data_IF_662782816080
#
_entry.id   IF_662782816080
#
_cell.length_a   1.000
_cell.length_b   1.000
_cell.length_c   1.000
_cell.angle_alpha   90.00
_cell.angle_beta   90.00
_cell.angle_gamma   90.00
#
_symmetry.space_group_name_H-M   'P 1'
#
loop_
_entity.id
_entity.type
_entity.pdbx_description
1 polymer ?
#
# COMPACT_ATOMS: atom_id res chain seq x y z
N UNK A 1 -26.11 79.07 -14.93
CA UNK A 1 -25.05 79.21 -15.28
C UNK A 1 -24.96 77.42 -15.71
N UNK A 2 -25.35 77.29 -16.75
CA UNK A 2 -25.11 76.75 -18.21
C UNK A 2 -23.98 75.49 -17.94
N UNK A 3 -24.20 74.26 -18.25
CA UNK A 3 -24.48 73.91 -19.69
C UNK A 3 -25.12 72.37 -19.11
N UNK A 4 -26.32 72.02 -20.52
CA UNK A 4 -26.64 71.04 -20.92
C UNK A 4 -26.86 69.99 -20.99
N UNK A 5 -27.49 68.80 -20.95
CA UNK A 5 -28.80 68.90 -21.39
C UNK A 5 -29.23 67.53 -21.93
N UNK A 6 -30.71 67.36 -21.58
CA UNK A 6 -31.47 66.48 -22.75
C UNK A 6 -31.16 64.90 -22.40
N UNK A 7 -32.64 64.11 -22.01
CA UNK A 7 -33.59 64.05 -21.81
C UNK A 7 -34.36 63.02 -22.26
N UNK A 8 -35.24 62.48 -21.08
CA UNK A 8 -36.65 62.05 -21.63
C UNK A 8 -36.67 60.17 -22.22
N UNK A 9 -37.19 59.48 -21.66
CA UNK A 9 -38.88 59.64 -20.71
C UNK A 9 -39.03 57.87 -20.73
N UNK A 10 -39.28 57.45 -19.88
CA UNK A 10 -41.10 56.71 -19.29
C UNK A 10 -40.77 55.30 -20.00
N UNK A 11 -41.58 54.09 -19.45
CA UNK A 11 -42.90 53.99 -18.62
C UNK A 11 -42.08 52.83 -17.78
N UNK A 12 -42.44 52.71 -16.41
CA UNK A 12 -44.10 52.71 -15.82
C UNK A 12 -44.52 51.54 -15.59
N UNK A 13 -44.20 50.58 -14.58
CA UNK A 13 -45.63 50.35 -13.64
C UNK A 13 -46.13 48.63 -14.71
N UNK A 14 -46.62 47.98 -13.94
CA UNK A 14 -47.45 46.93 -12.89
C UNK A 14 -47.52 45.69 -13.02
N UNK A 15 -47.48 44.66 -12.33
CA UNK A 15 -47.82 43.44 -11.43
C UNK A 15 -48.62 42.69 -12.77
N UNK A 16 -48.64 40.97 -12.30
CA UNK A 16 -49.27 39.89 -12.43
C UNK A 16 -48.53 38.96 -11.70
N UNK A 17 -48.64 37.65 -11.02
CA UNK A 17 -49.03 36.09 -10.59
C UNK A 17 -50.10 35.74 -11.16
N UNK A 18 -50.12 34.66 -11.02
CA UNK A 18 -49.42 32.95 -11.00
C UNK A 18 -49.75 32.03 -12.19
N UNK A 19 -49.49 30.87 -12.46
CA UNK A 19 -49.85 29.71 -12.27
C UNK A 19 -48.96 28.50 -13.24
N UNK A 20 -49.03 27.33 -13.12
CA UNK A 20 -48.58 26.11 -13.42
C UNK A 20 -48.75 25.32 -14.31
N UNK A 21 -47.94 24.47 -14.72
CA UNK A 21 -48.38 23.08 -15.19
C UNK A 21 -48.04 22.00 -16.46
N UNK A 22 -47.40 21.72 -17.13
CA UNK A 22 -47.19 20.05 -17.38
C UNK A 22 -47.31 19.57 -18.55
N UNK A 23 -45.94 19.18 -19.48
CA UNK A 23 -46.44 18.22 -20.07
C UNK A 23 -45.06 17.54 -19.94
N UNK A 24 -45.40 15.99 -19.16
CA UNK A 24 -43.92 15.11 -18.99
C UNK A 24 -44.59 14.09 -20.35
N UNK A 25 -42.72 13.84 -21.53
CA UNK A 25 -42.96 12.83 -22.16
C UNK A 25 -43.15 11.72 -21.38
N UNK A 26 -44.11 10.72 -22.36
CA UNK A 26 -44.11 8.84 -22.03
C UNK A 26 -42.96 8.42 -21.59
N UNK A 27 -41.35 8.47 -21.70
CA UNK A 27 -40.73 7.43 -21.74
C UNK A 27 -40.13 7.96 -19.78
N UNK A 28 -39.92 8.78 -19.46
CA UNK A 28 -40.02 8.58 -18.03
C UNK A 28 -40.12 8.11 -16.98
N UNK A 29 -41.93 6.97 -17.24
CA UNK A 29 -42.44 6.41 -16.16
C UNK A 29 -41.78 5.47 -16.06
N UNK A 30 -40.50 4.33 -16.43
CA UNK A 30 -39.81 3.26 -15.90
C UNK A 30 -38.54 3.55 -15.74
N UNK A 31 -38.04 3.86 -14.87
CA UNK A 31 -36.58 4.09 -13.66
C UNK A 31 -36.95 4.77 -12.27
N UNK A 32 -37.22 4.06 -11.50
CA UNK A 32 -36.74 4.69 -10.29
C UNK A 32 -35.30 4.58 -9.75
N UNK A 33 -34.55 6.39 -10.22
CA UNK A 33 -33.67 6.30 -10.00
C UNK A 33 -33.60 8.18 -9.86
N UNK A 34 -33.01 8.99 -8.59
CA UNK A 34 -33.44 9.95 -7.56
C UNK A 34 -32.28 11.02 -8.38
N UNK A 35 -32.71 12.10 -8.85
CA UNK A 35 -32.43 13.11 -8.97
C UNK A 35 -31.51 13.96 -10.31
N UNK A 36 -31.98 14.81 -11.32
CA UNK A 36 -31.04 15.17 -12.28
C UNK A 36 -29.99 15.90 -12.35
N UNK A 37 -28.80 15.90 -12.48
CA UNK A 37 -27.66 16.84 -12.91
C UNK A 37 -26.97 16.44 -13.65
N UNK A 38 -27.08 15.42 -14.81
CA UNK A 38 -25.87 15.30 -15.57
C UNK A 38 -26.67 15.15 -17.55
N UNK A 39 -26.88 16.28 -17.72
CA UNK A 39 -27.22 16.95 -19.44
C UNK A 39 -26.74 17.77 -19.87
N UNK A 40 -25.42 17.41 -20.56
CA UNK A 40 -24.72 18.61 -21.42
C UNK A 40 -22.95 18.42 -20.73
N UNK A 41 -22.72 17.01 -22.19
CA UNK A 41 -21.60 17.52 -23.16
C UNK A 41 -21.52 15.95 -23.53
N UNK A 42 -22.31 15.00 -24.44
CA UNK A 42 -21.99 14.59 -25.24
C UNK A 42 -23.11 14.17 -26.50
N UNK A 43 -22.68 15.65 -27.63
CA UNK A 43 -23.33 15.97 -28.16
C UNK A 43 -22.08 16.98 -29.26
N UNK A 44 -20.84 16.25 -29.85
CA UNK A 44 -20.34 16.95 -31.05
C UNK A 44 -19.19 15.96 -31.67
N UNK A 45 -19.76 14.99 -31.85
CA UNK A 45 -18.91 14.11 -33.40
C UNK A 45 -19.57 13.47 -33.90
N UNK A 46 -20.70 14.02 -34.54
CA UNK A 46 -21.13 13.75 -36.01
C UNK A 46 -19.95 12.98 -37.21
N UNK A 47 -20.33 12.17 -37.41
CA UNK A 47 -21.25 11.30 -39.27
C UNK A 47 -19.92 12.16 -40.14
N UNK A 48 -19.41 10.99 -40.49
CA UNK A 48 -19.57 11.06 -42.15
C UNK A 48 -19.25 9.45 -42.22
N UNK A 49 -19.25 8.66 -43.12
CA UNK A 49 -18.55 7.47 -44.16
C UNK A 49 -19.05 7.67 -45.41
N UNK A 50 -18.33 7.35 -46.41
CA UNK A 50 -19.14 6.46 -47.27
C UNK A 50 -17.80 5.05 -47.58
N UNK A 51 -18.81 3.99 -48.38
CA UNK A 51 -18.58 2.86 -48.22
C UNK A 51 -17.40 2.45 -50.22
N UNK A 52 -17.69 1.34 -49.87
CA UNK A 52 -16.80 -0.02 -50.74
C UNK A 52 -15.98 -0.34 -50.79
N UNK A 53 -15.21 -1.26 -50.47
CA UNK A 53 -15.28 -3.08 -51.03
C UNK A 53 -13.79 -3.41 -51.04
N UNK A 54 -14.48 -5.20 -51.59
CA UNK A 54 -13.42 -5.97 -51.72
C UNK A 54 -12.55 -6.54 -50.47
N UNK A 55 -12.84 -7.65 -49.81
CA UNK A 55 -12.04 -8.69 -49.84
C UNK A 55 -11.70 -9.86 -50.73
N UNK A 56 -11.45 -11.13 -50.49
CA UNK A 56 -10.43 -11.51 -49.80
C UNK A 56 -8.85 -11.56 -50.36
N UNK A 57 -7.92 -11.63 -49.59
CA UNK A 57 -6.68 -12.74 -49.58
C UNK A 57 -6.43 -13.35 -48.37
N UNK A 58 -6.27 -14.60 -48.09
CA UNK A 58 -5.75 -15.63 -47.20
C UNK A 58 -3.83 -15.44 -47.44
N UNK A 59 -2.98 -15.81 -46.33
CA UNK A 59 -2.49 -16.11 -46.20
C UNK A 59 -1.64 -17.10 -45.05
N UNK A 60 -1.75 -18.03 -45.11
CA UNK A 60 -2.15 -19.37 -44.12
C UNK A 60 -0.29 -19.09 -43.61
N UNK A 61 -0.22 -19.40 -42.17
CA UNK A 61 1.34 -20.84 -41.30
C UNK A 61 2.39 -19.80 -41.57
N UNK A 62 3.15 -19.60 -41.14
CA UNK A 62 4.52 -21.00 -40.38
C UNK A 62 4.64 -20.45 -38.59
N UNK A 63 4.52 -21.71 -38.11
CA UNK A 63 5.17 -22.31 -37.18
C UNK A 63 6.71 -22.54 -37.21
N UNK A 64 7.54 -21.92 -36.49
CA UNK A 64 8.87 -22.54 -36.53
C UNK A 64 9.36 -22.33 -34.86
N UNK A 65 9.48 -23.69 -34.09
CA UNK A 65 9.80 -24.18 -33.39
C UNK A 65 11.79 -24.25 -34.05
N UNK A 66 12.81 -24.07 -32.55
CA UNK A 66 13.53 -25.32 -32.68
C UNK A 66 14.39 -24.38 -31.46
N UNK A 67 14.93 -25.23 -30.44
CA UNK A 67 16.16 -25.04 -29.64
C UNK A 67 16.74 -26.26 -30.54
N UNK A 68 18.25 -26.08 -30.13
CA UNK A 68 18.86 -27.30 -29.47
C UNK A 68 19.94 -26.28 -28.32
N UNK A 69 20.66 -27.42 -27.45
CA UNK A 69 21.29 -26.96 -26.40
C UNK A 69 22.82 -26.80 -26.48
N UNK A 70 23.58 -26.17 -25.47
CA UNK A 70 24.94 -26.34 -25.27
C UNK A 70 25.85 -26.25 -24.17
N UNK A 71 25.53 -27.15 -23.18
CA UNK A 71 26.13 -27.36 -22.40
C UNK A 71 27.80 -27.08 -22.08
N UNK A 72 28.34 -26.44 -21.95
CA UNK A 72 29.36 -26.51 -21.39
C UNK A 72 30.19 -26.50 -19.80
N UNK A 73 30.40 -27.14 -19.20
CA UNK A 73 31.01 -27.67 -18.16
C UNK A 73 32.66 -27.84 -18.51
N UNK A 74 33.63 -27.05 -17.64
CA UNK A 74 35.03 -27.22 -17.30
C UNK A 74 35.25 -27.97 -16.02
N UNK A 75 36.22 -29.10 -16.70
CA UNK A 75 36.59 -29.69 -15.47
C UNK A 75 38.12 -29.21 -15.69
N UNK A 76 38.59 -29.15 -13.86
CA UNK A 76 40.14 -29.36 -13.73
C UNK A 76 40.37 -30.27 -12.81
N UNK A 77 40.93 -31.28 -13.48
CA UNK A 77 41.56 -32.48 -12.39
C UNK A 77 42.45 -31.71 -11.63
N UNK A 78 42.74 -32.53 -10.32
CA UNK A 78 44.21 -32.95 -9.94
C UNK A 78 44.15 -33.70 -8.58
N UNK A 79 44.09 -35.02 -8.75
CA UNK A 79 44.95 -36.70 -8.18
C UNK A 79 46.05 -36.09 -7.18
N UNK A 80 46.49 -36.89 -6.31
CA UNK A 80 46.33 -38.18 -6.41
C UNK A 80 46.42 -39.04 -5.08
N UNK A 81 45.68 -40.08 -4.87
CA UNK A 81 46.05 -41.32 -4.60
C UNK A 81 47.00 -42.02 -3.10
N UNK A 82 46.28 -42.51 -2.57
CA UNK A 82 46.88 -44.04 -1.79
C UNK A 82 45.09 -44.94 -1.04
N UNK A 83 45.35 -45.68 -1.42
CA UNK A 83 45.08 -47.03 -1.41
C UNK A 83 45.61 -47.51 -0.53
N UNK A 84 44.75 -48.90 0.35
CA UNK A 84 44.61 -49.98 0.34
C UNK A 84 43.75 -50.94 1.53
N UNK A 85 43.11 -51.91 1.11
CA UNK A 85 43.01 -53.34 0.87
C UNK A 85 41.71 -53.13 1.81
N UNK A 86 40.94 -54.54 2.51
CA UNK A 86 40.34 -55.96 2.01
C UNK A 86 40.28 -56.12 3.68
N UNK A 87 39.19 -57.34 4.23
CA UNK A 87 38.27 -57.96 3.03
C UNK A 87 37.73 -58.81 4.65
N UNK A 88 36.19 -59.55 4.12
CA UNK A 88 35.69 -59.91 4.67
C UNK A 88 35.58 -60.84 6.22
N UNK A 89 34.91 -60.94 7.21
CA UNK A 89 34.32 -62.24 6.97
C UNK A 89 32.99 -62.20 8.37
N UNK A 90 31.38 -62.18 7.74
CA UNK A 90 30.90 -63.92 8.32
C UNK A 90 30.84 -64.00 9.34
N UNK A 91 29.43 -64.26 9.72
CA UNK A 91 28.23 -65.73 9.94
C UNK A 91 27.45 -65.41 11.23
N UNK A 92 26.10 -65.70 11.00
CA UNK A 92 25.36 -66.48 11.93
C UNK A 92 24.43 -66.12 13.28
N UNK A 93 23.62 -66.26 13.91
CA UNK A 93 22.85 -67.01 14.74
C UNK A 93 22.23 -65.74 15.77
N UNK A 94 20.54 -65.61 15.66
CA UNK A 94 19.51 -66.13 15.68
C UNK A 94 18.77 -66.25 17.37
N UNK A 95 17.51 -65.44 16.81
CA UNK A 95 16.45 -65.42 17.82
C UNK A 95 16.41 -65.75 19.81
N UNK A 96 15.84 -64.90 20.54
CA UNK A 96 14.03 -64.83 20.88
C UNK A 96 14.10 -64.02 21.86
N UNK A 97 12.94 -63.24 21.84
CA UNK A 97 12.27 -62.27 22.96
C UNK A 97 11.81 -62.75 24.36
N UNK A 98 11.64 -61.63 24.81
CA UNK A 98 10.12 -61.43 25.42
C UNK A 98 9.36 -60.24 25.51
N UNK A 99 7.91 -60.44 25.14
CA UNK A 99 7.42 -59.48 25.39
C UNK A 99 7.21 -58.92 26.97
N UNK A 100 7.13 -58.02 27.64
CA UNK A 100 6.07 -56.69 26.63
C UNK A 100 5.79 -55.30 28.19
N UNK A 101 6.20 -54.15 27.65
CA UNK A 101 5.00 -52.93 28.93
C UNK A 101 4.84 -51.99 27.96
N UNK A 102 3.66 -51.82 27.86
CA UNK A 102 2.96 -50.53 27.03
C UNK A 102 3.57 -49.45 26.94
N UNK A 103 3.64 -48.19 25.93
CA UNK A 103 4.11 -47.29 26.05
C UNK A 103 3.05 -46.17 26.82
N UNK A 104 3.97 -45.79 27.83
CA UNK A 104 3.52 -44.79 28.81
C UNK A 104 3.09 -43.45 27.48
N UNK A 105 1.95 -43.22 27.82
CA UNK A 105 1.80 -42.01 26.60
C UNK A 105 1.93 -40.67 27.59
N UNK A 106 2.87 -40.77 27.51
CA UNK A 106 3.61 -39.09 27.76
C UNK A 106 3.00 -38.11 26.63
N UNK A 107 2.19 -37.35 27.24
CA UNK A 107 1.10 -36.50 26.26
C UNK A 107 2.81 -35.12 26.53
N UNK A 108 3.35 -35.23 25.06
CA UNK A 108 3.78 -34.33 24.77
C UNK A 108 3.27 -32.90 24.31
N UNK A 109 2.79 -32.22 25.38
CA UNK A 109 2.63 -30.53 24.91
C UNK A 109 3.60 -30.33 24.30
N UNK A 110 3.88 -30.51 22.92
CA UNK A 110 5.13 -30.21 22.23
C UNK A 110 4.41 -28.19 22.12
N UNK A 111 5.08 -27.64 22.71
CA UNK A 111 5.35 -26.41 22.07
C UNK A 111 5.27 -25.53 20.86
N UNK A 112 4.39 -25.46 20.36
CA UNK A 112 4.25 -25.10 18.83
C UNK A 112 5.43 -23.81 18.87
N UNK A 113 6.86 -24.13 18.58
CA UNK A 113 7.77 -23.15 18.50
C UNK A 113 7.67 -22.81 17.51
N UNK A 114 6.85 -21.50 17.02
CA UNK A 114 6.92 -21.71 15.54
C UNK A 114 8.46 -20.34 15.37
N UNK A 115 9.42 -20.69 14.80
CA UNK A 115 10.44 -19.79 14.99
C UNK A 115 10.63 -19.37 13.83
N UNK A 116 9.48 -19.40 12.54
CA UNK A 116 9.46 -18.64 11.92
C UNK A 116 8.25 -18.50 11.34
N UNK A 117 7.54 -16.55 10.90
CA UNK A 117 6.12 -16.79 10.65
C UNK A 117 5.97 -16.96 8.73
N UNK A 118 5.93 -18.16 7.91
CA UNK A 118 5.86 -18.18 6.58
C UNK A 118 4.81 -18.65 6.14
N UNK A 119 4.35 -18.00 5.04
CA UNK A 119 2.94 -18.88 4.10
C UNK A 119 3.69 -20.10 3.40
N UNK A 120 2.80 -20.65 2.28
CA UNK A 120 2.33 -21.60 1.56
C UNK A 120 3.70 -21.66 0.59
N UNK A 121 3.59 -20.49 0.01
CA UNK A 121 4.42 -19.70 -0.75
C UNK A 121 6.52 -19.40 -0.37
N UNK A 122 6.44 -20.14 0.94
CA UNK A 122 7.40 -19.55 1.93
C UNK A 122 7.76 -18.47 1.70
N UNK A 123 7.07 -17.37 1.84
CA UNK A 123 7.37 -15.82 2.36
C UNK A 123 6.83 -15.91 3.32
N UNK A 124 8.17 -15.10 3.92
CA UNK A 124 8.95 -15.21 5.02
C UNK A 124 8.31 -14.07 6.06
N UNK A 125 7.25 -13.67 6.71
CA UNK A 125 6.73 -12.61 7.33
C UNK A 125 7.68 -11.50 7.94
N UNK A 126 8.33 -11.02 7.42
CA UNK A 126 9.08 -9.52 8.41
C UNK A 126 9.16 -8.23 8.04
N UNK A 127 7.75 -8.18 7.99
CA UNK A 127 7.35 -6.60 8.10
C UNK A 127 5.87 -6.65 8.44
N UNK A 128 6.00 -5.96 9.90
CA UNK A 128 4.10 -5.64 10.43
C UNK A 128 3.76 -4.10 10.11
N UNK A 129 2.49 -4.21 9.68
CA UNK A 129 1.61 -2.79 9.43
C UNK A 129 0.45 -2.65 10.54
N UNK A 130 0.74 -1.75 11.85
CA UNK A 130 -0.04 -1.60 12.38
C UNK A 130 -0.73 -0.26 12.81
N UNK A 131 -1.92 -0.50 12.52
CA UNK A 131 -3.04 0.55 12.22
C UNK A 131 -3.15 1.04 14.07
N UNK A 132 -2.91 1.97 14.02
CA UNK A 132 -2.80 2.32 15.67
C UNK A 132 -4.49 3.18 16.25
N UNK A 133 -5.14 3.69 15.00
CA UNK A 133 -6.63 4.46 15.30
C UNK A 133 -7.33 4.25 14.05
N UNK A 134 -8.40 4.48 13.61
CA UNK A 134 -9.21 4.67 13.02
C UNK A 134 -9.70 6.11 12.52
N UNK A 135 -9.35 6.81 12.94
CA UNK A 135 -9.69 8.60 13.31
C UNK A 135 -8.42 8.66 12.07
N UNK A 136 -9.12 10.02 11.87
CA UNK A 136 -8.27 10.44 11.07
C UNK A 136 -8.77 12.42 10.57
N UNK A 137 -7.99 12.93 10.76
CA UNK A 137 -7.97 14.55 10.40
C UNK A 137 -8.54 15.15 9.21
N UNK A 138 -8.07 13.99 8.15
CA UNK A 138 -8.32 14.66 6.47
C UNK A 138 -9.70 13.62 6.32
N UNK A 139 -10.22 13.40 4.96
CA UNK A 139 -11.28 12.74 4.65
C UNK A 139 -11.10 12.79 3.15
N UNK A 140 -10.12 11.83 2.67
CA UNK A 140 -9.58 11.69 1.58
C UNK A 140 -10.12 11.09 0.66
N UNK A 141 -10.25 11.44 -0.41
CA UNK A 141 -11.39 11.12 -1.84
C UNK A 141 -11.12 9.54 -2.03
N UNK A 142 -9.90 8.99 -1.69
CA UNK A 142 -9.56 8.25 -2.75
C UNK A 142 -9.70 6.84 -0.95
N UNK A 143 -9.94 7.34 -0.28
CA UNK A 143 -9.47 6.22 1.05
C UNK A 143 -10.47 6.36 2.66
N UNK A 144 -11.19 7.07 2.68
CA UNK A 144 -12.29 7.63 3.44
C UNK A 144 -13.79 7.99 3.07
N UNK A 145 -14.49 7.89 3.05
CA UNK A 145 -15.98 8.05 2.84
C UNK A 145 -16.17 9.35 3.69
N UNK A 146 -17.20 10.31 3.21
CA UNK A 146 -17.41 11.53 4.22
C UNK A 146 -18.02 11.10 5.30
N UNK A 147 -19.09 10.06 5.91
CA UNK A 147 -18.85 9.62 7.30
C UNK A 147 -18.53 8.10 7.54
N UNK A 148 -17.79 8.10 8.08
CA UNK A 148 -17.43 6.98 8.97
C UNK A 148 -17.92 6.98 10.55
N UNK A 149 -18.25 5.67 10.77
CA UNK A 149 -19.00 5.57 12.13
C UNK A 149 -17.31 5.06 12.94
N UNK A 150 -16.68 5.72 13.31
CA UNK A 150 -15.61 5.91 14.28
C UNK A 150 -15.96 4.37 15.74
N UNK A 151 -15.13 3.32 16.04
CA UNK A 151 -15.17 2.31 16.93
C UNK A 151 -15.04 3.16 18.31
N UNK A 152 -15.51 2.67 19.37
CA UNK A 152 -15.24 2.98 20.40
C UNK A 152 -13.95 2.72 20.85
N UNK A 153 -13.38 3.44 21.71
CA UNK A 153 -11.86 3.72 22.29
C UNK A 153 -11.54 2.39 22.73
N UNK A 154 -12.50 2.01 23.47
CA UNK A 154 -12.35 0.23 24.35
C UNK A 154 -12.27 -0.93 23.15
N UNK A 155 -12.65 -0.52 22.09
CA UNK A 155 -12.10 -1.64 21.20
C UNK A 155 -11.10 -1.71 20.30
N UNK A 156 -10.48 -0.58 20.73
CA UNK A 156 -8.91 -0.28 19.90
C UNK A 156 -8.25 -0.94 21.07
N UNK A 157 -7.10 -1.46 20.36
CA UNK A 157 -6.05 -2.11 20.63
C UNK A 157 -5.02 -1.01 22.18
N UNK A 158 -5.34 -1.68 23.04
CA UNK A 158 -3.91 -0.46 24.30
C UNK A 158 -2.48 -0.63 24.13
N UNK A 159 -2.13 -0.17 24.73
CA UNK A 159 -0.78 0.44 24.84
C UNK A 159 -0.26 -0.85 25.24
N UNK A 160 -0.17 -1.71 26.00
CA UNK A 160 -0.17 -3.28 26.88
C UNK A 160 -0.30 -4.13 25.58
N UNK A 161 -1.39 -4.25 24.98
CA UNK A 161 -1.78 -4.81 23.96
C UNK A 161 -0.94 -5.03 22.67
N UNK A 162 -0.59 -3.78 22.41
CA UNK A 162 0.53 -3.67 21.43
C UNK A 162 1.72 -3.90 21.42
N UNK A 163 2.22 -3.65 22.76
CA UNK A 163 3.66 -3.58 22.96
C UNK A 163 3.73 -4.99 22.82
N UNK A 164 2.77 -6.35 23.86
CA UNK A 164 2.88 -7.71 23.81
C UNK A 164 2.84 -8.62 22.44
N UNK A 165 1.98 -8.05 21.45
CA UNK A 165 1.69 -8.42 20.28
C UNK A 165 3.06 -7.83 19.09
N UNK A 166 3.57 -6.42 19.54
CA UNK A 166 4.70 -6.56 18.91
C UNK A 166 5.78 -7.53 19.16
N UNK A 167 5.94 -7.58 20.13
CA UNK A 167 7.16 -8.26 20.83
C UNK A 167 7.18 -10.11 20.64
N UNK A 168 5.78 -10.12 20.17
CA UNK A 168 5.80 -11.78 19.88
C UNK A 168 5.95 -12.21 18.31
N UNK A 169 5.52 -11.24 17.70
CA UNK A 169 5.80 -10.72 15.88
C UNK A 169 7.03 -10.80 16.25
N UNK A 170 7.79 -9.88 16.59
CA UNK A 170 9.58 -9.78 16.82
C UNK A 170 9.73 -11.24 17.21
N UNK A 171 9.64 -11.97 17.54
CA UNK A 171 10.16 -13.44 17.82
C UNK A 171 10.23 -14.39 17.10
N UNK A 172 9.01 -13.77 16.17
CA UNK A 172 8.56 -15.00 14.97
C UNK A 172 9.29 -14.39 14.09
N UNK A 173 10.45 -13.61 13.55
CA UNK A 173 11.49 -13.00 12.95
C UNK A 173 10.74 -11.39 11.78
N UNK A 174 9.88 -10.94 12.84
CA UNK A 174 9.55 -9.61 11.99
C UNK A 174 10.25 -8.78 12.51
N UNK A 175 10.86 -7.93 11.74
CA UNK A 175 12.11 -7.07 11.80
C UNK A 175 11.39 -5.68 12.09
N UNK A 176 10.30 -5.27 11.42
CA UNK A 176 10.19 -4.06 10.91
C UNK A 176 8.71 -3.66 11.66
N UNK A 177 8.24 -2.86 11.65
CA UNK A 177 6.82 -2.59 12.17
C UNK A 177 6.70 -0.59 11.88
N UNK A 178 5.58 -0.77 10.75
CA UNK A 178 5.12 0.29 10.50
C UNK A 178 3.92 0.68 10.96
N UNK A 179 3.87 1.81 11.81
CA UNK A 179 2.94 2.97 12.87
C UNK A 179 2.07 3.65 11.62
N UNK A 180 0.74 3.36 11.75
CA UNK A 180 0.01 4.10 10.58
C UNK A 180 -1.46 4.23 11.54
N UNK A 181 -2.68 4.65 10.81
CA UNK A 181 -3.90 4.88 11.48
C UNK A 181 -5.09 4.33 10.24
N UNK A 182 -6.15 5.13 10.42
CA UNK A 182 -6.33 6.41 10.59
C UNK A 182 -5.39 7.24 10.33
N UNK A 183 -4.87 8.71 11.23
CA UNK A 183 -3.55 9.08 11.26
C UNK A 183 -2.94 9.22 12.66
N UNK A 184 -1.75 8.35 12.68
CA UNK A 184 -1.30 8.36 13.83
C UNK A 184 -1.36 8.70 14.80
N UNK A 185 -0.48 10.37 14.29
CA UNK A 185 -0.61 11.36 15.28
C UNK A 185 -1.78 12.00 16.12
N UNK A 186 -2.38 11.06 15.84
CA UNK A 186 -4.11 11.57 16.88
C UNK A 186 -3.88 10.19 17.95
N UNK A 187 -3.31 9.75 17.94
CA UNK A 187 -2.68 8.91 19.21
C UNK A 187 -2.14 9.55 20.55
N UNK A 188 -2.65 9.68 21.47
CA UNK A 188 -2.72 10.38 22.64
C UNK A 188 -0.81 10.06 23.39
N UNK A 189 -0.41 8.50 23.32
CA UNK A 189 0.67 7.99 23.71
C UNK A 189 1.16 7.64 23.15
N UNK A 190 1.34 8.08 21.79
CA UNK A 190 1.89 7.46 20.81
C UNK A 190 3.89 7.87 20.58
N UNK A 191 4.76 8.85 21.33
CA UNK A 191 5.87 8.93 21.70
C UNK A 191 6.41 7.55 22.67
N UNK A 192 5.65 7.47 23.71
CA UNK A 192 5.77 6.12 24.64
C UNK A 192 5.77 5.04 24.23
N UNK A 193 4.37 4.97 22.83
CA UNK A 193 4.40 3.75 22.40
C UNK A 193 5.95 3.73 21.31
N UNK A 194 6.38 4.68 20.48
CA UNK A 194 7.27 4.59 19.82
C UNK A 194 8.86 4.23 20.69
N UNK A 195 8.80 4.74 21.96
CA UNK A 195 10.16 4.39 22.40
C UNK A 195 10.22 2.79 23.29
N UNK A 196 8.62 2.78 23.33
CA UNK A 196 8.93 0.94 23.90
C UNK A 196 9.59 0.27 22.95
N UNK A 197 8.61 0.40 21.60
CA UNK A 197 8.59 -0.27 19.90
C UNK A 197 9.99 -0.86 19.85
N UNK A 198 10.83 0.66 20.36
CA UNK A 198 12.23 0.23 19.42
C UNK A 198 13.54 -0.26 20.49
N UNK A 199 12.75 -0.65 21.29
CA UNK A 199 13.48 -1.56 22.57
C UNK A 199 13.53 -2.80 22.30
N UNK A 200 11.97 -3.23 21.32
CA UNK A 200 12.05 -4.80 21.79
C UNK A 200 13.19 -5.37 20.08
N UNK A 201 13.86 -6.47 21.12
CA UNK A 201 14.84 -7.16 20.53
C UNK A 201 13.87 -7.87 19.01
N UNK A 202 15.39 -8.01 18.04
CA UNK A 202 14.87 -9.01 17.40
C UNK A 202 15.49 -9.77 16.83
N UNK A 203 15.81 -10.81 15.87
CA UNK A 203 16.97 -11.56 15.26
C UNK A 203 18.15 -11.01 14.79
N UNK A 204 17.70 -9.13 14.26
CA UNK A 204 18.45 -8.96 13.25
C UNK A 204 19.03 -7.43 14.46
N UNK A 205 18.55 -7.59 15.89
CA UNK A 205 19.05 -6.67 16.49
C UNK A 205 17.67 -5.65 17.21
N UNK A 206 17.64 -4.52 16.93
CA UNK A 206 16.43 -3.81 17.40
C UNK A 206 14.87 -3.50 16.65
N UNK A 207 14.11 -3.43 17.08
CA UNK A 207 12.91 -3.72 15.95
C UNK A 207 12.96 -1.88 15.38
N UNK A 208 13.31 -2.54 13.80
CA UNK A 208 12.77 -1.36 13.19
C UNK A 208 11.01 -0.53 13.32
N UNK A 209 11.42 0.94 13.55
CA UNK A 209 10.13 1.30 13.54
C UNK A 209 9.73 2.24 12.70
N UNK A 210 8.85 2.46 11.97
CA UNK A 210 8.60 3.57 10.59
C UNK A 210 7.34 4.36 11.50
N UNK A 211 6.70 5.23 10.71
CA UNK A 211 5.55 6.27 11.05
C UNK A 211 5.10 6.45 8.80
N UNK A 212 3.67 5.93 9.41
CA UNK A 212 2.92 7.26 7.94
C UNK A 212 2.07 7.77 8.12
N UNK A 213 2.18 9.16 8.01
CA UNK A 213 1.62 10.23 8.36
C UNK A 213 1.16 10.80 7.60
N UNK A 214 -0.25 11.84 7.75
CA UNK A 214 -0.44 12.76 6.79
C UNK A 214 0.38 13.72 6.46
N UNK A 215 0.96 14.25 7.65
CA UNK A 215 1.91 15.23 7.71
C UNK A 215 1.77 16.27 8.45
N UNK A 216 0.45 16.92 8.66
CA UNK A 216 -0.43 17.78 9.12
C UNK A 216 0.58 17.97 10.53
N UNK A 217 0.78 17.28 11.39
CA UNK A 217 0.79 17.58 12.87
C UNK A 217 2.50 17.21 13.19
N UNK A 218 2.89 16.64 12.04
CA UNK A 218 4.34 16.34 12.19
C UNK A 218 5.17 17.39 12.58
N UNK A 219 5.26 18.76 12.30
CA UNK A 219 5.97 19.85 13.11
C UNK A 219 5.67 19.94 14.52
N UNK A 220 4.07 19.48 14.68
CA UNK A 220 4.70 19.72 16.55
C UNK A 220 5.14 18.31 17.61
N UNK A 221 4.82 16.93 16.59
CA UNK A 221 5.41 15.83 17.35
C UNK A 221 6.73 15.37 16.80
N UNK A 222 7.35 15.92 16.16
CA UNK A 222 8.47 15.35 15.22
C UNK A 222 9.55 15.02 16.09
N UNK A 223 9.83 16.33 17.38
CA UNK A 223 10.86 16.32 17.88
C UNK A 223 11.08 15.34 18.74
N UNK A 224 9.70 15.15 19.87
CA UNK A 224 9.55 14.03 20.73
C UNK A 224 8.96 12.65 20.25
N UNK A 225 9.06 12.39 19.01
CA UNK A 225 9.40 11.15 18.47
C UNK A 225 10.66 10.61 17.70
N UNK A 226 11.09 11.73 16.89
CA UNK A 226 12.67 11.54 17.20
C UNK A 226 13.23 11.18 18.76
N UNK A 227 13.06 11.94 19.36
CA UNK A 227 13.62 11.85 20.65
C UNK A 227 13.51 10.35 21.49
N UNK A 228 11.88 9.80 20.63
CA UNK A 228 11.61 8.40 21.22
C UNK A 228 12.39 7.49 21.08
N UNK A 229 13.11 7.57 19.51
CA UNK A 229 13.98 6.64 18.65
C UNK A 229 13.54 6.37 17.59
N UNK A 230 12.34 7.21 16.61
CA UNK A 230 12.00 7.06 15.33
C UNK A 230 12.93 8.08 14.58
N UNK A 231 13.09 7.31 13.37
CA UNK A 231 13.99 7.51 12.22
C UNK A 231 13.86 7.48 11.27
N UNK A 232 12.33 6.79 10.58
CA UNK A 232 11.92 7.08 9.34
C UNK A 232 10.22 7.21 9.45
N UNK A 233 9.83 8.08 8.62
CA UNK A 233 8.56 9.15 8.62
C UNK A 233 8.64 8.44 6.95
N UNK A 234 6.84 8.09 6.52
CA UNK A 234 6.64 8.60 5.30
C UNK A 234 5.40 9.45 5.27
N UNK A 235 5.34 10.35 4.52
CA UNK A 235 4.58 11.78 4.57
C UNK A 235 3.82 11.76 3.44
N UNK A 236 2.76 11.11 3.45
CA UNK A 236 1.53 11.34 2.46
C UNK A 236 0.89 12.64 1.63
N UNK A 237 1.45 13.36 0.22
CA UNK A 237 1.13 14.41 -0.55
C UNK A 237 0.91 14.37 -1.63
N UNK A 238 -0.42 14.34 -2.15
CA UNK A 238 -0.59 13.80 -3.28
C UNK A 238 -0.87 15.32 -4.20
N UNK A 239 -0.87 16.32 -3.74
CA UNK A 239 -0.35 17.55 -4.49
C UNK A 239 0.08 18.80 -3.92
N UNK A 240 0.85 19.10 -4.78
CA UNK A 240 1.41 20.65 -4.34
C UNK A 240 1.00 22.17 -4.45
N UNK A 241 -0.26 21.66 -5.21
CA UNK A 241 -0.95 22.87 -5.13
C UNK A 241 -2.14 23.09 -4.14
N UNK A 242 -2.31 23.94 -3.40
CA UNK A 242 -2.93 23.82 -1.84
C UNK A 242 -4.31 23.61 -2.54
N UNK A 243 -5.26 23.78 -3.75
CA UNK A 243 -6.22 24.00 -4.00
C UNK A 243 -6.57 22.29 -4.35
N UNK A 244 -5.89 21.95 -5.15
CA UNK A 244 -6.08 20.74 -5.29
C UNK A 244 -6.03 19.29 -4.23
N UNK A 245 -4.36 19.62 -3.00
CA UNK A 245 -4.33 19.32 -1.68
C UNK A 245 -5.70 19.53 -1.00
N UNK A 246 -6.65 20.50 -1.57
CA UNK A 246 -8.06 20.61 -0.31
C UNK A 246 -8.76 19.66 -1.01
N UNK A 247 -8.88 19.62 -2.31
CA UNK A 247 -9.91 18.83 -3.25
C UNK A 247 -9.75 17.47 -2.77
N UNK A 248 -8.29 16.68 -2.82
CA UNK A 248 -8.39 15.18 -2.25
C UNK A 248 -8.34 14.63 -0.88
N UNK A 249 -7.78 15.86 -0.01
CA UNK A 249 -8.02 15.29 1.69
C UNK A 249 -9.31 16.02 1.84
N UNK A 250 -9.80 16.71 1.40
CA UNK A 250 -11.13 17.60 1.71
C UNK A 250 -10.68 18.44 3.28
N UNK A 251 -9.77 18.31 3.86
CA UNK A 251 -10.01 19.36 5.09
C UNK A 251 -8.55 18.85 5.29
N UNK A 252 -7.37 19.47 4.33
CA UNK A 252 -5.91 19.01 4.76
C UNK A 252 -5.65 20.54 4.55
N UNK A 253 -4.61 20.62 4.97
CA UNK A 253 -3.52 22.18 5.17
C UNK A 253 -2.05 21.84 4.69
N UNK A 254 -1.54 22.02 3.31
CA UNK A 254 -0.30 21.91 2.56
C UNK A 254 0.46 22.60 3.58
N UNK A 255 0.75 23.55 3.88
CA UNK A 255 1.37 24.30 4.61
C UNK A 255 2.07 23.99 5.23
N UNK A 256 1.09 23.41 6.67
CA UNK A 256 2.01 22.68 7.21
C UNK A 256 2.30 20.79 7.31
N UNK A 257 1.22 20.39 6.40
CA UNK A 257 2.58 19.46 5.82
C UNK A 257 3.68 19.65 5.20
N UNK A 258 4.12 21.00 4.56
CA UNK A 258 5.52 20.99 3.73
C UNK A 258 6.13 21.44 5.49
N UNK A 259 6.05 22.33 6.45
CA UNK A 259 6.73 22.51 7.65
C UNK A 259 6.94 21.12 8.41
N UNK A 260 6.01 20.60 8.75
CA UNK A 260 6.49 19.19 8.99
C UNK A 260 7.37 18.29 8.40
N UNK A 261 7.47 18.27 6.67
CA UNK A 261 8.35 18.12 6.12
C UNK A 261 10.00 18.43 6.64
N UNK A 262 9.50 19.86 6.75
CA UNK A 262 11.33 20.69 6.53
C UNK A 262 11.47 20.39 8.31
N UNK A 263 10.75 20.40 8.64
CA UNK A 263 10.66 20.28 10.23
C UNK A 263 11.34 18.78 10.76
N UNK A 264 11.25 17.93 10.51
CA UNK A 264 11.52 16.37 10.15
C UNK A 264 12.78 15.95 9.85
N UNK A 265 13.31 16.85 8.30
CA UNK A 265 14.61 16.81 7.73
C UNK A 265 15.20 17.73 9.58
N UNK A 266 14.76 19.02 9.65
CA UNK A 266 15.68 19.77 10.39
C UNK A 266 16.38 18.86 11.85
N UNK A 267 15.43 18.23 12.42
CA UNK A 267 15.51 17.45 13.57
C UNK A 267 16.64 16.07 13.11
N UNK A 268 16.86 15.71 12.04
CA UNK A 268 17.30 14.53 11.34
C UNK A 268 17.16 13.44 11.40
N UNK A 269 15.87 13.19 11.06
CA UNK A 269 15.52 11.72 10.39
C UNK A 269 16.02 11.28 9.18
N UNK A 270 16.64 10.35 9.56
CA UNK A 270 17.35 9.78 8.20
C UNK A 270 16.72 9.13 7.32
N UNK A 271 15.56 8.81 7.36
CA UNK A 271 14.59 8.35 6.24
C UNK A 271 13.39 9.34 6.36
N UNK A 272 13.25 10.01 5.07
CA UNK A 272 11.90 10.46 4.89
C UNK A 272 11.66 10.23 3.77
N UNK A 273 10.40 9.79 3.47
CA UNK A 273 9.73 9.09 1.97
C UNK A 273 8.37 10.10 2.08
N UNK A 274 8.12 10.36 0.65
CA UNK A 274 6.93 10.91 0.29
C UNK A 274 6.25 9.77 -1.06
N UNK A 275 4.86 9.95 0.11
CA UNK A 275 3.88 9.07 -0.64
C UNK A 275 2.70 9.79 -1.81
N UNK A 276 2.58 9.22 -2.92
CA UNK A 276 1.26 9.59 -3.89
C UNK A 276 1.10 9.12 -4.46
N UNK A 277 -0.41 9.26 -4.20
CA UNK A 277 -1.52 8.15 -5.48
C UNK A 277 -1.13 9.04 -6.53
N UNK A 278 -0.97 8.58 -7.68
CA UNK A 278 -0.86 8.68 -9.31
C UNK A 278 -2.11 9.09 -9.67
N UNK A 279 -2.94 9.93 -10.41
CA UNK A 279 -4.20 10.14 -10.68
C UNK A 279 -3.72 10.94 -11.84
N UNK A 280 -4.44 10.09 -13.03
CA UNK A 280 -4.48 11.32 -14.28
C UNK A 280 -5.70 11.62 -14.15
N UNK A 281 -5.47 12.85 -14.92
CA UNK A 281 -6.39 13.92 -15.06
C UNK A 281 -6.72 15.23 -13.30
N UNK A 282 -5.41 14.51 -12.38
CA UNK A 282 -5.83 15.43 -11.03
C UNK A 282 -4.49 15.99 -11.19
N UNK A 283 -3.66 14.82 -10.52
CA UNK A 283 -2.06 15.45 -10.38
C UNK A 283 -1.16 14.52 -11.27
N UNK A 284 -1.41 14.02 -12.62
CA UNK A 284 -0.32 13.77 -13.69
C UNK A 284 0.61 14.57 -14.16
N UNK A 285 0.39 15.82 -13.92
CA UNK A 285 1.13 16.85 -14.22
C UNK A 285 1.82 17.15 -13.31
N UNK A 286 2.09 17.17 -12.12
CA UNK A 286 2.63 17.54 -10.80
C UNK A 286 3.69 16.28 -10.42
N UNK A 287 3.77 15.11 -11.34
CA UNK A 287 4.65 14.08 -10.47
C UNK A 287 5.90 14.50 -10.41
N UNK A 288 6.53 14.95 -11.45
CA UNK A 288 8.02 15.72 -11.82
C UNK A 288 7.92 16.90 -10.86
N UNK A 289 7.01 17.82 -10.25
CA UNK A 289 7.63 18.71 -9.43
C UNK A 289 7.21 17.71 -8.25
N UNK A 290 6.24 17.22 -7.69
CA UNK A 290 6.78 16.25 -6.54
C UNK A 290 8.14 15.42 -6.26
N UNK A 291 8.73 15.29 -7.22
CA UNK A 291 9.60 14.59 -7.13
C UNK A 291 11.00 15.29 -6.88
N UNK A 292 10.88 16.73 -7.40
CA UNK A 292 11.83 17.73 -7.18
C UNK A 292 11.83 18.27 -6.23
N UNK A 293 10.58 18.57 -5.44
CA UNK A 293 10.22 19.09 -4.22
C UNK A 293 10.80 17.86 -2.92
N UNK A 294 10.84 16.54 -3.18
CA UNK A 294 11.40 15.59 -2.52
C UNK A 294 12.43 15.71 -2.11
N UNK A 295 13.09 16.04 -3.67
CA UNK A 295 14.75 15.64 -3.33
C UNK A 295 15.09 17.13 -3.18
N UNK A 296 14.88 18.85 -3.30
CA UNK A 296 15.29 19.16 -2.58
C UNK A 296 14.66 19.12 -0.85
N UNK A 297 13.98 18.54 -0.16
CA UNK A 297 13.86 18.22 1.06
C UNK A 297 14.81 17.09 1.72
N UNK A 298 15.70 16.65 0.34
CA UNK A 298 16.13 15.48 1.23
C UNK A 298 15.42 14.14 1.27
N UNK A 299 14.13 13.62 0.42
CA UNK A 299 13.33 13.19 0.65
C UNK A 299 12.96 12.06 -0.44
N UNK A 300 12.48 10.57 -0.42
CA UNK A 300 11.96 9.87 -1.64
C UNK A 300 11.17 9.72 -1.88
N UNK A 301 10.81 10.33 -3.12
CA UNK A 301 9.89 10.64 -3.51
C UNK A 301 9.43 9.14 -4.09
N UNK A 302 7.86 8.55 -3.78
CA UNK A 302 7.10 7.28 -4.37
C UNK A 302 5.80 7.21 -4.71
N UNK A 303 5.67 6.79 -5.61
CA UNK A 303 4.67 7.21 -6.63
C UNK A 303 3.88 5.63 -6.55
N UNK A 304 2.51 6.19 -6.32
CA UNK A 304 1.45 4.69 -5.71
C UNK A 304 0.30 4.88 -7.24
N UNK A 305 -0.13 3.45 -7.34
CA UNK A 305 -1.09 3.50 -8.74
C UNK A 305 -2.14 3.13 -8.01
N UNK A 306 -3.20 3.71 -8.25
CA UNK A 306 -4.32 3.79 -7.38
C UNK A 306 -5.16 2.43 -7.73
N UNK A 307 -5.55 1.92 -6.19
CA UNK A 307 -6.24 0.52 -6.21
C UNK A 307 -7.62 0.42 -5.87
N UNK A 308 -8.38 -0.26 -6.27
CA UNK A 308 -9.66 -0.38 -5.92
C UNK A 308 -10.35 -0.83 -4.44
N UNK A 309 -10.11 -0.06 -3.69
CA UNK A 309 -10.37 -0.48 -2.64
C UNK A 309 -11.88 0.25 -2.37
N UNK A 310 -12.78 -0.39 -1.36
CA UNK A 310 -13.92 -0.26 -0.70
C UNK A 310 -14.63 -0.63 -2.27
N UNK A 311 -14.49 -1.99 -2.81
CA UNK A 311 -15.52 -2.63 -3.71
C UNK A 311 -15.18 -1.52 -4.73
N UNK A 312 -13.85 -1.28 -5.40
CA UNK A 312 -14.24 0.39 -6.08
C UNK A 312 -14.75 1.58 -6.24
N UNK A 313 -15.75 1.75 -5.70
CA UNK A 313 -16.13 2.64 -4.77
C UNK A 313 -16.00 4.07 -5.28
N UNK A 314 -14.52 4.00 -4.98
CA UNK A 314 -13.67 5.01 -5.37
C UNK A 314 -13.07 5.22 -6.17
N UNK A 315 -12.93 4.31 -7.25
CA UNK A 315 -12.00 4.26 -8.43
C UNK A 315 -12.96 4.31 -9.77
N UNK A 316 -11.99 5.13 -10.09
CA UNK A 316 -12.64 5.65 -11.81
C UNK A 316 -11.46 4.94 -12.63
N UNK A 317 -12.31 4.05 -13.68
CA UNK A 317 -11.31 3.03 -14.70
C UNK A 317 -11.00 4.32 -15.25
N UNK A 318 -9.93 4.34 -16.14
CA UNK A 318 -8.78 5.06 -16.76
C UNK A 318 -7.97 6.53 -15.79
N UNK A 319 -8.23 6.86 -14.71
CA UNK A 319 -7.65 7.47 -13.78
C UNK A 319 -6.67 7.31 -13.36
N UNK A 320 -6.41 5.95 -13.45
CA UNK A 320 -5.09 5.02 -12.13
C UNK A 320 -3.90 5.04 -14.13
N UNK A 321 -2.83 6.14 -13.49
CA UNK A 321 -1.32 5.81 -13.76
C UNK A 321 -0.47 4.56 -13.76
N UNK A 322 0.24 3.80 -14.64
CA UNK A 322 1.05 2.78 -14.66
C UNK A 322 2.08 2.89 -14.12
N UNK A 323 3.05 2.31 -13.27
CA UNK A 323 4.31 2.29 -12.95
C UNK A 323 5.43 2.82 -13.80
N UNK A 324 4.90 2.51 -15.08
CA UNK A 324 5.59 2.57 -16.63
C UNK A 324 5.16 4.43 -16.70
N UNK A 325 4.38 4.36 -17.08
CA UNK A 325 3.59 5.67 -17.13
C UNK A 325 4.12 6.72 -16.28
N UNK A 326 4.40 6.55 -14.98
CA UNK A 326 5.03 7.29 -13.64
C UNK A 326 6.42 7.51 -14.04
N UNK A 327 6.66 6.65 -14.40
CA UNK A 327 8.94 6.58 -14.64
C UNK A 327 8.57 7.36 -16.16
N UNK A 328 7.75 7.49 -17.26
CA UNK A 328 7.80 8.26 -18.46
C UNK A 328 8.00 9.62 -17.61
N UNK A 329 6.42 9.82 -16.74
CA UNK A 329 6.58 11.41 -16.09
C UNK A 329 7.87 11.89 -15.85
N UNK A 330 8.56 11.35 -14.91
CA UNK A 330 9.78 11.36 -14.09
C UNK A 330 10.46 11.53 -15.69
N UNK A 331 10.95 10.84 -16.25
CA UNK A 331 11.67 10.83 -17.33
C UNK A 331 11.79 12.37 -17.63
N UNK A 332 10.74 12.67 -18.23
CA UNK A 332 10.45 13.79 -19.20
C UNK A 332 10.25 15.02 -18.15
N UNK A 333 9.92 15.01 -16.74
CA UNK A 333 10.03 16.37 -16.15
C UNK A 333 11.77 16.42 -16.07
N UNK A 334 12.25 15.31 -15.59
CA UNK A 334 14.28 15.45 -15.33
C UNK A 334 15.05 15.39 -17.12
N UNK A 335 14.35 15.51 -18.26
CA UNK A 335 14.82 15.74 -19.16
C UNK A 335 15.65 14.38 -19.22
N UNK A 336 16.14 13.54 -18.37
CA UNK A 336 16.80 12.40 -18.65
C UNK A 336 16.16 11.26 -18.22
N UNK A 337 16.54 10.06 -18.81
CA UNK A 337 16.74 8.58 -18.54
C UNK A 337 16.17 8.15 -17.22
N UNK A 338 15.67 7.20 -16.65
CA UNK A 338 15.14 6.74 -15.65
C UNK A 338 15.70 5.29 -15.81
N UNK A 339 16.91 4.54 -15.02
CA UNK A 339 17.16 3.29 -14.62
C UNK A 339 16.63 2.65 -13.75
N UNK A 340 16.14 1.11 -13.11
CA UNK A 340 16.43 0.33 -12.11
C UNK A 340 17.71 0.78 -11.03
N UNK A 341 17.13 0.92 -9.82
CA UNK A 341 18.40 1.08 -8.87
C UNK A 341 18.02 -0.03 -7.90
N UNK A 342 18.97 -0.88 -8.05
CA UNK A 342 19.14 -2.25 -7.40
C UNK A 342 19.89 -2.26 -6.30
N UNK A 343 20.22 -0.85 -5.91
CA UNK A 343 21.67 -0.59 -4.61
C UNK A 343 21.09 -1.14 -3.50
N UNK A 344 22.07 -1.27 -2.80
CA UNK A 344 22.03 -2.39 -1.26
C UNK A 344 21.31 -1.66 -0.06
N UNK A 345 20.79 -0.87 -0.25
CA UNK A 345 19.68 -0.23 0.62
C UNK A 345 17.92 -0.54 0.49
N UNK A 346 17.69 -0.98 -0.65
CA UNK A 346 16.68 -1.69 -0.85
C UNK A 346 16.29 -2.89 -0.12
N UNK A 347 16.71 -3.01 0.88
CA UNK A 347 16.62 -4.78 1.55
C UNK A 347 15.50 -5.13 1.76
N UNK A 348 14.30 -5.52 0.81
CA UNK A 348 13.37 -6.16 0.57
C UNK A 348 12.16 -6.09 2.09
N UNK A 349 12.18 -4.96 2.49
CA UNK A 349 11.00 -4.59 3.27
C UNK A 349 10.15 -2.64 2.84
N UNK A 350 9.61 -3.75 1.55
CA UNK A 350 8.46 -2.59 1.32
C UNK A 350 8.34 -2.86 -0.14
N UNK A 351 7.31 -2.26 -0.96
CA UNK A 351 6.72 -2.98 -1.87
C UNK A 351 7.52 -1.72 -3.23
N UNK A 352 7.63 -0.98 -2.70
CA UNK A 352 8.36 -0.26 -3.69
C UNK A 352 9.69 -0.60 -4.69
N UNK A 353 9.30 -0.81 -6.04
CA UNK A 353 10.82 -1.08 -6.49
C UNK A 353 11.86 0.87 -7.21
N UNK A 354 12.50 0.55 -6.71
CA UNK A 354 13.23 1.68 -6.95
C UNK A 354 14.26 2.36 -8.60
N UNK A 355 14.09 3.31 -8.60
CA UNK A 355 14.74 4.23 -9.80
C UNK A 355 15.56 5.41 -9.40
N UNK A 356 16.22 5.62 -10.94
CA UNK A 356 17.57 6.53 -10.38
C UNK A 356 17.14 7.58 -11.72
N UNK A 357 17.45 8.67 -11.63
CA UNK A 357 17.71 9.90 -13.10
C UNK A 357 19.12 9.25 -13.59
N UNK A 358 19.43 8.88 -14.97
CA UNK A 358 20.71 8.38 -14.82
C UNK A 358 21.83 9.91 -15.20
N UNK A 359 21.49 10.67 -15.88
CA UNK A 359 21.89 11.99 -15.89
C UNK A 359 21.92 13.30 -15.90
N UNK A 360 21.92 14.20 -16.27
CA UNK A 360 21.79 16.04 -16.27
C UNK A 360 21.19 16.30 -14.86
N UNK A 361 20.72 17.29 -14.40
CA UNK A 361 21.02 18.05 -12.98
C UNK A 361 20.33 17.33 -12.19
N UNK A 362 19.78 16.46 -12.16
CA UNK A 362 19.73 15.36 -11.59
C UNK A 362 19.92 13.61 -11.27
N UNK A 363 20.66 13.51 -12.19
CA UNK A 363 21.44 12.60 -11.77
C UNK A 363 21.77 12.08 -10.64
N UNK A 364 21.67 10.70 -10.50
CA UNK A 364 21.77 10.18 -9.16
C UNK A 364 20.82 10.41 -8.05
N UNK A 365 19.46 11.14 -8.64
CA UNK A 365 17.90 11.00 -7.37
C UNK A 365 17.50 9.97 -7.62
N UNK A 366 17.30 9.04 -6.07
CA UNK A 366 16.41 8.41 -6.75
C UNK A 366 14.64 8.53 -6.72
N UNK A 367 13.76 7.73 -7.06
CA UNK A 367 12.25 8.04 -6.71
C UNK A 367 11.93 5.94 -6.72
N UNK A 368 10.53 5.77 -5.95
CA UNK A 368 9.94 4.60 -6.09
C UNK A 368 8.97 4.61 -6.90
N UNK A 369 8.30 4.08 -7.61
CA UNK A 369 7.09 3.37 -7.94
C UNK A 369 6.50 1.85 -7.12
N UNK A 370 5.29 2.19 -6.64
CA UNK A 370 4.45 0.76 -6.17
C UNK A 370 3.34 0.06 -6.65
N UNK A 371 4.03 -0.27 -7.87
CA UNK A 371 3.00 -0.88 -9.11
C UNK A 371 1.91 -2.15 -8.68
N UNK A 372 1.29 -1.55 -7.75
CA UNK A 372 -0.04 -2.61 -7.39
C UNK A 372 -0.80 -2.82 -8.11
N UNK A 373 -0.92 -2.95 -9.37
CA UNK A 373 -1.61 -3.21 -10.35
C UNK A 373 -0.94 -3.56 -11.58
N UNK A 374 0.11 -3.05 -12.28
CA UNK A 374 0.81 -3.43 -13.44
C UNK A 374 1.89 -3.97 -12.74
N UNK A 375 2.93 -3.70 -12.00
CA UNK A 375 3.88 -4.43 -11.84
C UNK A 375 3.78 -5.00 -10.33
N UNK A 376 2.78 -6.31 -10.25
CA UNK A 376 2.33 -6.63 -9.11
C UNK A 376 4.08 -7.16 -8.11
N UNK A 377 3.90 -7.46 -6.51
CA UNK A 377 4.70 -7.64 -5.80
C UNK A 377 4.55 -8.50 -4.63
N UNK A 378 3.49 -9.62 -5.19
CA UNK A 378 2.86 -10.40 -4.35
C UNK A 378 3.95 -11.86 -4.36
N UNK A 379 4.62 -12.00 -4.93
CA UNK A 379 5.76 -12.84 -5.10
C UNK A 379 6.71 -12.88 -3.92
N UNK A 380 6.84 -11.73 -3.77
CA UNK A 380 7.65 -11.35 -2.69
C UNK A 380 7.23 -10.89 -1.67
N UNK A 381 6.21 -10.66 -0.94
CA UNK A 381 5.59 -10.01 -0.15
C UNK A 381 5.83 -10.62 0.77
N UNK A 382 6.29 -9.78 2.23
CA UNK A 382 6.56 -10.40 3.43
C UNK A 382 6.16 -9.76 4.73
N UNK A 383 4.23 -9.45 4.20
CA UNK A 383 3.42 -7.98 5.25
C UNK A 383 2.57 -9.00 5.89
N UNK A 384 2.01 -8.91 6.93
CA UNK A 384 0.88 -8.63 7.74
C UNK A 384 0.73 -7.46 8.17
N UNK A 385 -0.72 -7.10 8.13
CA UNK A 385 -1.99 -5.94 8.55
C UNK A 385 -2.46 -6.41 9.59
N UNK A 386 -1.93 -5.07 11.18
CA UNK A 386 -3.29 -5.44 11.85
C UNK A 386 -4.05 -3.88 12.02
N UNK A 387 -5.50 -4.18 12.22
CA UNK A 387 -5.71 -3.44 12.56
C UNK A 387 -5.52 -2.65 13.94
N UNK A 388 -6.74 -1.28 13.77
CA UNK A 388 -6.89 -0.59 14.71
C UNK A 388 -7.38 -1.80 16.27
N UNK A 389 -8.50 -2.15 15.71
CA UNK A 389 -9.13 -3.06 16.55
C UNK A 389 -8.34 -5.00 16.91
N UNK A 390 -7.49 -4.68 15.93
CA UNK A 390 -6.75 -6.22 16.68
C UNK A 390 -7.05 -7.14 15.59
N UNK A 391 -7.45 -7.19 14.10
CA UNK A 391 -8.03 -7.95 13.20
C UNK A 391 -7.06 -8.21 12.28
N UNK A 392 -5.99 -9.52 12.54
CA UNK A 392 -4.62 -9.61 11.33
C UNK A 392 -5.33 -9.86 10.28
N UNK A 393 -4.53 -9.42 8.92
CA UNK A 393 -5.24 -9.60 7.69
C UNK A 393 -3.79 -10.03 6.47
N UNK A 394 -4.04 -11.13 5.93
CA UNK A 394 -2.90 -11.47 4.91
C UNK A 394 -2.42 -10.98 3.90
N UNK A 395 -3.53 -9.58 3.86
CA UNK A 395 -3.55 -9.60 2.26
C UNK A 395 -4.49 -7.82 2.74
N UNK A 396 -4.13 -6.53 1.77
CA UNK A 396 -4.52 -5.72 1.59
C UNK A 396 -5.93 -5.93 0.84
N UNK A 397 -5.83 -6.47 -0.38
CA UNK A 397 -6.62 -6.65 -1.03
C UNK A 397 -8.39 -7.73 -0.68
N UNK A 398 -8.09 -8.74 0.32
CA UNK A 398 -9.02 -9.21 0.56
C UNK A 398 -9.63 -9.06 1.90
N UNK A 399 -10.90 -8.99 2.22
CA UNK A 399 -11.38 -8.62 3.73
C UNK A 399 -11.16 -10.15 4.44
N UNK A 400 -10.44 -11.54 4.22
CA UNK A 400 -10.27 -12.17 5.41
C UNK A 400 -9.27 -11.65 6.61
N UNK A 401 -9.59 -12.18 7.71
CA UNK A 401 -9.52 -11.54 8.64
C UNK A 401 -9.28 -12.19 10.03
N UNK A 402 -7.96 -12.37 10.95
CA UNK A 402 -8.53 -13.17 12.03
C UNK A 402 -8.38 -12.20 13.57
N UNK A 403 -8.99 -12.23 14.53
CA UNK A 403 -9.09 -11.61 15.85
C UNK A 403 -8.26 -11.94 17.02
N UNK A 404 -6.85 -10.89 16.65
CA UNK A 404 -5.86 -11.07 17.65
C UNK A 404 -6.41 -11.01 18.69
N UNK A 405 -7.03 -9.50 19.08
CA UNK A 405 -7.04 -9.19 20.19
C UNK A 405 -8.40 -9.83 20.95
N UNK A 406 -9.22 -10.86 20.76
CA UNK A 406 -9.79 -11.74 21.40
C UNK A 406 -9.05 -12.95 21.90
N UNK A 407 -7.71 -13.28 20.66
CA UNK A 407 -6.69 -14.24 21.39
C UNK A 407 -6.09 -13.98 22.40
N UNK A 408 -5.39 -12.73 22.22
CA UNK A 408 -4.44 -12.25 23.01
C UNK A 408 -5.05 -11.97 25.13
N UNK A 409 -6.39 -11.49 24.70
CA UNK A 409 -7.47 -11.47 25.56
C UNK A 409 -7.67 -12.47 26.53
N UNK A 410 -7.81 -13.86 25.74
CA UNK A 410 -8.03 -15.38 26.37
C UNK A 410 -7.03 -15.24 27.57
N UNK A 411 -5.71 -15.18 27.05
CA UNK A 411 -4.58 -15.41 28.14
C UNK A 411 -3.79 -16.87 27.85
N UNK A 412 -4.36 -17.46 26.58
CA UNK A 412 -3.98 -18.57 26.19
C UNK A 412 -2.68 -18.15 24.99
N UNK A 413 -1.64 -18.52 25.67
CA UNK A 413 -0.22 -18.51 25.07
C UNK A 413 -0.33 -19.19 23.76
N UNK A 414 -1.12 -20.54 22.91
CA UNK A 414 -1.38 -20.31 21.76
C UNK A 414 -2.06 -19.96 20.74
N UNK A 415 -3.12 -19.19 21.20
CA UNK A 415 -4.36 -18.89 20.53
C UNK A 415 -3.85 -18.00 19.27
N UNK A 416 -2.68 -16.92 19.99
CA UNK A 416 -2.33 -16.15 18.80
C UNK A 416 -1.34 -16.80 17.76
N UNK A 417 -0.40 -17.41 18.13
CA UNK A 417 0.83 -18.40 16.88
C UNK A 417 -0.86 -19.20 16.01
N UNK A 418 -1.83 -19.95 16.67
CA UNK A 418 -2.38 -20.85 16.15
C UNK A 418 -3.20 -20.42 15.00
N UNK A 419 -3.80 -19.13 15.32
CA UNK A 419 -4.82 -18.11 14.30
C UNK A 419 -3.30 -18.03 12.90
N UNK A 420 -2.19 -17.23 13.34
CA UNK A 420 -1.70 -16.87 12.18
C UNK A 420 -0.98 -18.06 11.59
N UNK A 421 -0.76 -19.16 12.06
CA UNK A 421 -0.77 -20.48 11.13
C UNK A 421 -1.55 -20.53 9.86
N UNK A 422 -2.92 -20.65 10.33
CA UNK A 422 -4.23 -20.66 9.75
C UNK A 422 -4.28 -19.64 8.75
N UNK A 423 -4.00 -18.22 9.17
CA UNK A 423 -4.15 -17.47 8.45
C UNK A 423 -3.18 -16.85 7.05
N UNK A 424 -1.32 -17.74 7.23
CA UNK A 424 -0.56 -17.67 6.87
C UNK A 424 -0.88 -18.79 5.97
N UNK A 425 -1.41 -20.03 6.06
CA UNK A 425 -1.78 -20.98 5.22
C UNK A 425 -2.88 -20.75 4.23
N UNK A 426 -3.68 -20.01 4.76
CA UNK A 426 -4.74 -19.28 3.66
C UNK A 426 -4.25 -18.05 2.85
N UNK A 427 -3.11 -17.89 2.76
CA UNK A 427 -2.81 -16.80 2.66
C UNK A 427 -2.54 -16.74 0.98
N UNK A 428 -3.12 -16.32 0.08
CA UNK A 428 -3.60 -16.21 -2.04
C UNK A 428 -2.09 -15.74 -2.03
N UNK A 429 -1.96 -16.50 -3.02
CA UNK A 429 -0.90 -16.13 -3.97
C UNK A 429 -0.29 -14.30 -4.61
N UNK A 430 -1.73 -14.01 -4.89
CA UNK A 430 -1.52 -12.41 -5.17
C UNK A 430 -3.11 -11.91 -4.90
N UNK A 431 -3.14 -10.81 -5.33
CA UNK A 431 -4.76 -9.95 -5.38
C UNK A 431 -5.20 -10.06 -6.34
N UNK A 432 -6.50 -9.87 -6.07
CA UNK A 432 -7.50 -10.02 -7.62
C UNK A 432 -8.01 -8.93 -8.41
N UNK A 433 -6.88 -7.39 -7.80
CA UNK A 433 -7.09 -6.28 -7.98
C UNK A 433 -6.69 -5.96 -9.84
N UNK A 434 -8.16 -5.38 -10.17
CA UNK A 434 -8.57 -5.06 -11.78
C UNK A 434 -9.02 -4.12 -12.19
N UNK A 435 -8.46 -3.79 -13.32
CA UNK A 435 -8.23 -2.17 -14.15
C UNK A 435 -9.72 -1.60 -13.67
N UNK A 436 -10.72 -2.97 -14.34
CA UNK A 436 -12.17 -1.95 -14.40
C UNK A 436 -12.28 -1.49 -13.08
N UNK A 437 -11.73 -1.50 -12.12
CA UNK A 437 -12.27 -1.51 -10.32
C UNK A 437 -12.71 -2.48 -9.85
N UNK A 438 -12.66 -3.86 -10.41
CA UNK A 438 -12.96 -4.98 -9.29
C UNK A 438 -12.12 -5.66 -9.02
N UNK A 439 -12.17 -6.56 -8.04
CA UNK A 439 -11.49 -6.94 -6.94
C UNK A 439 -10.98 -6.17 -5.81
N UNK A 440 -11.81 -5.25 -5.67
CA UNK A 440 -11.29 -4.57 -4.42
C UNK A 440 -12.04 -5.47 -3.08
N UNK A 441 -11.35 -5.41 -2.03
CA UNK A 441 -12.20 -5.69 -0.52
C UNK A 441 -13.23 -4.56 -0.31
N UNK A 442 -14.24 -4.74 0.92
CA UNK A 442 -15.39 -4.36 1.01
C UNK A 442 -14.76 -3.36 2.67
N UNK A 443 -13.81 -3.40 2.88
CA UNK A 443 -12.83 -2.53 3.66
C UNK A 443 -12.57 -1.45 3.09
N UNK A 444 -12.57 -0.44 3.56
CA UNK A 444 -12.20 0.96 2.96
C UNK A 444 -10.39 1.19 4.10
N UNK A 445 -9.70 2.08 2.81
CA UNK A 445 -8.19 2.13 3.31
C UNK A 445 -7.93 2.15 4.78
N UNK A 446 -9.18 3.72 5.02
CA UNK A 446 -8.37 3.67 6.51
C UNK A 446 -8.32 2.80 7.73
N UNK A 447 -9.13 1.69 7.70
CA UNK A 447 -9.72 0.65 8.56
C UNK A 447 -8.37 -0.11 8.82
N UNK A 448 -7.16 0.08 8.09
CA UNK A 448 -6.52 -1.42 7.68
C UNK A 448 -4.81 -0.62 7.49
N UNK A 449 -4.59 0.63 7.90
CA UNK A 449 -3.72 1.36 7.29
C UNK A 449 -2.75 1.65 5.40
N UNK A 450 -3.77 3.00 5.30
CA UNK A 450 -3.14 2.94 3.86
C UNK A 450 -1.52 3.21 3.54
#
# INVERSE_FOLDING_TARGET
>A
MNLLGLGATSDGLIRHRPASATSSCSRCRRAKLPSPAVCGKVASLMHDSPTSGSTPERVQLAVLSDRPAGTVASRRDNSPVRDSTRDSDRGAGAVASPMANPPASGSSTGRVQLSVLSDRLAREVRYLRLSLTDRCNYRCTYCMPERVEHVRRSELLSFEEIVALVSAFARWGVERVRLTGGEPTLRKDLERLVAGLVQIPTRRGRLGVAMTTNGERLEAVAGALHAAGLREVTVSIDSLSPERFRQITRRGNLGAVVAGIAHARRIGFTAIKLNTVAIRGFNDDELGDIAKFAWNHHAVPRFIEMMPMSEGQLFVPGEMMSAEQIRRAISLATQAPVEADDGEGVRGLGPASYFRVASGPFAGRRFGTIGAMTENFCGSCNRLRVSATGQVHGCLAHDDAADLKAALRSGDELAVPALLHTLLASKRDGHDFALDGSGGPRKAMITIGG
#
